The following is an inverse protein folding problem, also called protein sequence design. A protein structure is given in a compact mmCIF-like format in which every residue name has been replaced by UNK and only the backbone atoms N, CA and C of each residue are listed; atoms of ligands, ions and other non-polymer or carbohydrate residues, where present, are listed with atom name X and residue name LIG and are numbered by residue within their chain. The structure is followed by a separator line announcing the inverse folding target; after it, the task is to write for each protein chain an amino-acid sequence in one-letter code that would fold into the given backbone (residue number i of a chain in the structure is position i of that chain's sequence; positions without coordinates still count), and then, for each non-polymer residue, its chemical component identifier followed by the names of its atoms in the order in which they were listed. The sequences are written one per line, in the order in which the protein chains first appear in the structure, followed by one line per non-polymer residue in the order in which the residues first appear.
data_IF_439373421019
#
_entry.id   IF_439373421019
#
_cell.length_a   1.000
_cell.length_b   1.000
_cell.length_c   1.000
_cell.angle_alpha   90.00
_cell.angle_beta   90.00
_cell.angle_gamma   90.00
#
_symmetry.space_group_name_H-M   'P 1'
#
loop_
_entity.id
_entity.type
_entity.pdbx_description
1 polymer ?
#
# COMPACT_ATOMS: atom_id res chain seq x y z
N UNK A 1 -25.84 24.70 -39.15
CA UNK A 1 -25.49 23.29 -38.31
C UNK A 1 -24.18 23.31 -38.95
N UNK A 2 -23.78 23.57 -37.79
CA UNK A 2 -22.31 23.18 -37.96
C UNK A 2 -22.06 21.31 -37.44
N UNK A 3 -21.35 20.66 -38.23
CA UNK A 3 -21.14 19.09 -37.82
C UNK A 3 -20.20 19.43 -37.11
N UNK A 4 -20.32 18.49 -36.26
CA UNK A 4 -19.40 17.99 -35.35
C UNK A 4 -19.08 16.70 -35.64
N UNK A 5 -17.55 17.29 -36.21
CA UNK A 5 -16.71 16.03 -36.77
C UNK A 5 -16.04 15.33 -35.24
N UNK A 6 -16.97 13.74 -35.21
CA UNK A 6 -16.70 12.79 -33.90
C UNK A 6 -15.42 12.32 -33.67
N UNK A 7 -14.25 12.42 -35.51
CA UNK A 7 -13.20 11.93 -35.56
C UNK A 7 -12.07 13.08 -35.79
N UNK A 8 -11.06 13.31 -35.03
CA UNK A 8 -9.84 14.19 -34.69
C UNK A 8 -9.74 14.28 -36.19
N UNK A 9 -9.34 15.29 -36.66
CA UNK A 9 -8.47 15.29 -38.15
C UNK A 9 -7.45 14.45 -38.36
N UNK A 10 -7.06 13.74 -39.23
CA UNK A 10 -5.71 13.22 -39.63
C UNK A 10 -4.57 13.78 -38.91
N UNK A 11 -4.75 15.31 -39.20
CA UNK A 11 -3.91 16.57 -38.77
C UNK A 11 -3.67 16.25 -37.62
N UNK A 12 -4.24 16.00 -36.15
CA UNK A 12 -4.12 16.29 -34.74
C UNK A 12 -4.12 14.77 -34.36
N UNK A 13 -3.63 13.87 -34.68
CA UNK A 13 -3.10 12.57 -34.95
C UNK A 13 -1.36 12.35 -34.46
N UNK A 14 -1.10 13.22 -33.49
CA UNK A 14 0.39 12.79 -33.02
C UNK A 14 1.14 13.92 -34.23
N UNK A 15 1.76 14.90 -33.84
CA UNK A 15 2.53 15.46 -34.88
C UNK A 15 3.91 14.76 -33.84
N UNK A 16 3.82 14.44 -32.99
CA UNK A 16 5.46 14.25 -31.97
C UNK A 16 6.44 13.41 -32.59
N UNK A 17 7.34 14.69 -32.52
CA UNK A 17 8.32 14.26 -33.42
C UNK A 17 9.13 13.28 -32.03
N UNK A 18 10.50 12.77 -32.97
CA UNK A 18 11.47 11.90 -32.32
C UNK A 18 12.22 13.14 -30.73
N UNK A 19 11.81 14.48 -30.96
CA UNK A 19 12.30 14.99 -30.22
C UNK A 19 11.18 15.04 -28.87
N UNK A 20 10.51 14.87 -29.38
CA UNK A 20 9.51 15.09 -27.84
C UNK A 20 9.11 13.90 -27.36
N UNK A 21 9.55 12.65 -27.97
CA UNK A 21 9.76 11.26 -26.89
C UNK A 21 10.95 11.27 -26.10
N UNK A 22 12.31 11.77 -26.65
CA UNK A 22 13.30 11.77 -26.18
C UNK A 22 12.85 12.90 -25.16
N UNK A 23 12.63 14.04 -25.31
CA UNK A 23 11.90 14.63 -23.86
C UNK A 23 11.21 14.61 -22.63
N UNK A 24 9.79 13.75 -23.12
CA UNK A 24 9.73 12.58 -22.31
C UNK A 24 9.60 11.99 -21.43
N UNK A 25 10.76 11.29 -22.24
CA UNK A 25 11.86 10.06 -21.53
C UNK A 25 13.24 10.27 -20.89
N UNK A 26 13.19 12.16 -21.14
CA UNK A 26 14.31 12.34 -20.31
C UNK A 26 14.76 12.06 -18.57
N UNK A 27 13.36 12.62 -18.31
CA UNK A 27 13.18 12.13 -16.65
C UNK A 27 12.24 10.60 -16.21
N UNK A 28 12.98 9.71 -16.52
CA UNK A 28 11.91 8.43 -16.29
C UNK A 28 11.65 8.90 -14.32
N UNK A 29 10.39 8.44 -13.58
CA UNK A 29 10.50 8.20 -12.20
C UNK A 29 11.26 6.80 -12.26
N UNK A 30 11.91 7.01 -10.91
CA UNK A 30 12.88 6.03 -10.97
C UNK A 30 12.20 5.06 -9.69
N UNK A 31 11.95 3.82 -9.66
CA UNK A 31 11.68 2.90 -8.43
C UNK A 31 11.93 2.98 -6.77
N UNK A 32 13.30 3.43 -6.88
CA UNK A 32 14.24 3.73 -5.45
C UNK A 32 13.88 4.71 -4.20
N UNK A 33 13.08 5.58 -5.01
CA UNK A 33 12.77 6.86 -4.50
C UNK A 33 11.17 6.95 -3.50
N UNK A 34 10.91 5.93 -2.24
CA UNK A 34 9.85 6.00 -1.85
C UNK A 34 9.72 6.19 0.24
N UNK A 35 8.17 5.88 0.62
CA UNK A 35 8.71 6.24 1.93
C UNK A 35 7.33 5.79 2.02
N UNK A 36 7.14 4.44 3.16
CA UNK A 36 5.89 3.74 3.78
C UNK A 36 5.71 4.38 5.21
N UNK A 37 4.83 4.99 5.74
CA UNK A 37 4.56 5.66 6.87
C UNK A 37 3.10 5.23 7.70
N UNK A 38 3.13 4.48 8.57
CA UNK A 38 2.06 3.66 9.21
C UNK A 38 1.79 4.91 10.54
N UNK A 39 0.35 5.11 10.14
CA UNK A 39 -0.57 5.88 10.89
C UNK A 39 -1.52 4.78 12.48
N UNK A 40 -0.28 4.56 12.77
CA UNK A 40 -1.81 3.23 13.95
C UNK A 40 -2.49 4.25 15.11
N UNK A 41 -3.27 4.38 14.86
CA UNK A 41 -4.26 5.70 15.46
C UNK A 41 -4.18 4.76 16.82
N UNK A 42 -4.68 3.98 16.37
CA UNK A 42 -5.21 2.93 17.95
C UNK A 42 -4.29 1.88 18.71
N UNK A 43 -3.00 1.89 18.06
CA UNK A 43 -2.06 1.31 18.54
C UNK A 43 -1.36 0.87 20.26
N UNK A 44 -1.84 2.10 20.80
CA UNK A 44 -2.34 2.20 22.37
C UNK A 44 -3.07 1.43 22.68
N UNK A 45 -4.32 0.42 21.65
CA UNK A 45 -5.43 -0.66 22.44
C UNK A 45 -4.50 -1.98 22.51
N UNK A 46 -3.97 -2.18 21.29
CA UNK A 46 -3.15 -3.28 21.06
C UNK A 46 -1.88 -3.91 20.91
N UNK A 47 -1.13 -2.72 21.01
CA UNK A 47 0.06 -2.76 21.70
C UNK A 47 0.68 -2.67 23.03
N UNK A 48 0.13 -1.71 23.45
CA UNK A 48 0.74 -1.12 24.95
C UNK A 48 -0.42 -2.52 26.17
N UNK A 49 -1.41 -2.92 25.82
CA UNK A 49 -2.16 -4.05 26.45
C UNK A 49 -1.43 -5.24 26.73
N UNK A 50 -0.38 -5.51 25.96
CA UNK A 50 0.31 -6.83 25.36
C UNK A 50 1.50 -6.86 26.35
N UNK A 51 2.09 -5.64 26.82
CA UNK A 51 3.51 -5.42 27.44
C UNK A 51 3.40 -4.49 29.03
N UNK A 52 3.70 -5.37 29.55
CA UNK A 52 3.62 -4.86 30.72
C UNK A 52 5.02 -4.00 31.14
N UNK A 53 5.49 -2.53 30.90
CA UNK A 53 6.79 -1.66 31.55
C UNK A 53 7.15 -1.04 30.53
N UNK A 54 6.76 -1.13 29.00
CA UNK A 54 6.87 -0.48 27.43
C UNK A 54 6.21 0.50 27.65
N UNK A 55 7.31 1.98 27.96
CA UNK A 55 6.64 3.44 28.35
C UNK A 55 5.94 4.30 26.59
N UNK A 56 5.18 4.97 26.92
CA UNK A 56 4.16 5.24 25.81
C UNK A 56 5.19 6.32 24.55
N UNK A 57 6.30 6.67 24.80
CA UNK A 57 7.42 6.74 24.03
C UNK A 57 7.94 6.06 23.04
N UNK A 58 7.76 4.47 22.93
CA UNK A 58 8.19 3.26 22.25
C UNK A 58 7.61 3.24 21.07
N UNK A 59 6.33 3.36 20.74
CA UNK A 59 5.70 3.42 19.97
C UNK A 59 5.37 4.71 18.67
N UNK A 60 6.29 5.35 19.08
CA UNK A 60 6.74 6.32 17.70
C UNK A 60 8.18 5.62 17.24
N UNK A 61 8.84 5.24 17.80
CA UNK A 61 10.14 4.52 17.70
C UNK A 61 10.02 3.54 17.10
N UNK A 62 8.83 2.33 16.77
CA UNK A 62 8.45 1.43 16.23
C UNK A 62 8.34 1.62 14.56
N UNK A 63 7.06 2.66 14.78
CA UNK A 63 6.55 3.14 13.32
C UNK A 63 8.03 3.53 12.40
N UNK A 64 8.88 4.58 13.17
CA UNK A 64 9.88 5.06 12.63
C UNK A 64 10.74 3.76 11.78
N UNK A 65 11.17 2.96 12.89
CA UNK A 65 11.51 1.75 12.17
C UNK A 65 11.04 0.65 11.38
N UNK A 66 9.72 0.84 10.97
CA UNK A 66 8.94 -0.10 10.37
C UNK A 66 9.22 0.84 8.95
N UNK A 67 8.92 2.49 8.87
CA UNK A 67 9.03 3.14 7.57
C UNK A 67 10.89 3.33 7.14
N UNK A 68 11.98 2.85 8.42
CA UNK A 68 12.87 3.00 7.15
C UNK A 68 13.18 1.62 7.01
N UNK A 69 13.01 0.39 7.76
CA UNK A 69 13.26 -1.29 7.39
C UNK A 69 12.34 -1.68 6.13
N UNK A 70 11.44 -0.59 5.65
CA UNK A 70 10.68 -1.43 4.65
C UNK A 70 11.53 -1.52 3.03
N UNK A 71 11.56 -2.07 2.55
CA UNK A 71 12.61 -2.92 1.65
C UNK A 71 11.36 -2.45 0.07
N UNK A 72 10.56 -2.89 -0.11
CA UNK A 72 9.92 -3.16 -1.23
C UNK A 72 8.52 -2.62 -0.55
N UNK A 73 7.52 -1.82 -1.26
CA UNK A 73 6.43 -1.25 -1.39
C UNK A 73 5.80 -1.37 -2.81
N UNK A 74 4.77 -2.06 -2.73
CA UNK A 74 3.64 -1.91 -4.19
C UNK A 74 2.35 -0.78 -4.25
N UNK A 75 2.69 0.07 -5.31
CA UNK A 75 1.86 0.86 -5.80
C UNK A 75 0.27 0.77 -5.89
N UNK A 76 -0.63 0.77 -5.40
CA UNK A 76 -1.95 0.78 -5.36
C UNK A 76 -2.53 0.27 -6.71
N UNK A 77 -2.65 -0.85 -6.81
CA UNK A 77 -3.43 -1.32 -8.55
C UNK A 77 -4.87 -1.61 -8.40
N UNK A 78 -5.86 -1.43 -9.36
CA UNK A 78 -7.55 -1.89 -9.55
C UNK A 78 -7.63 -2.14 -10.58
N UNK A 79 -8.33 -2.98 -10.93
CA UNK A 79 -9.27 -3.53 -11.54
C UNK A 79 -11.05 -3.87 -11.20
N UNK A 80 -11.43 -3.88 -12.80
CA UNK A 80 -12.94 -4.05 -12.58
C UNK A 80 -13.47 -5.51 -12.85
N UNK A 81 -14.27 -6.01 -12.50
CA UNK A 81 -14.91 -7.25 -13.24
C UNK A 81 -15.90 -7.07 -13.92
N UNK A 82 -16.27 -7.68 -15.68
CA UNK A 82 -17.01 -7.04 -16.33
C UNK A 82 -18.13 -7.94 -15.96
N UNK A 83 -19.28 -7.32 -16.06
CA UNK A 83 -20.83 -7.76 -16.43
C UNK A 83 -20.51 -7.60 -18.11
N UNK A 84 -21.37 -8.77 -18.88
CA UNK A 84 -21.70 -8.67 -20.35
C UNK A 84 -22.96 -8.95 -20.49
N UNK A 85 -23.28 -7.75 -21.39
CA UNK A 85 -24.99 -7.74 -21.63
C UNK A 85 -24.92 -8.39 -22.99
N UNK A 86 -26.16 -9.38 -22.87
CA UNK A 86 -26.15 -10.18 -24.71
C UNK A 86 -27.52 -10.22 -24.70
N UNK A 87 -27.84 -9.68 -25.58
CA UNK A 87 -29.57 -9.08 -26.39
C UNK A 87 -29.66 -10.02 -26.95
N UNK A 88 -30.94 -10.41 -27.51
CA UNK A 88 -31.25 -11.44 -28.07
C UNK A 88 -31.63 -11.46 -29.22
N UNK A 89 -31.37 -10.39 -29.52
CA UNK A 89 -31.23 -9.50 -31.38
C UNK A 89 -29.69 -8.88 -31.49
N UNK A 90 -28.82 -8.84 -30.61
CA UNK A 90 -27.47 -8.16 -30.80
C UNK A 90 -26.66 -9.07 -31.14
N UNK A 91 -26.07 -8.64 -32.44
CA UNK A 91 -24.87 -10.04 -33.14
C UNK A 91 -23.33 -9.21 -32.46
N UNK A 92 -23.09 -8.52 -30.96
CA UNK A 92 -22.07 -7.82 -30.41
C UNK A 92 -22.99 -8.03 -29.18
N UNK A 93 -21.78 -8.08 -28.75
CA UNK A 93 -21.55 -8.62 -26.95
C UNK A 93 -21.17 -7.05 -26.22
N UNK A 94 -21.89 -6.80 -25.48
CA UNK A 94 -21.95 -5.10 -25.18
C UNK A 94 -21.24 -5.91 -23.53
N UNK A 95 -19.60 -4.78 -22.75
CA UNK A 95 -19.23 -5.16 -21.66
C UNK A 95 -19.14 -3.92 -20.91
N UNK A 96 -19.23 -4.10 -19.62
CA UNK A 96 -19.91 -2.98 -18.62
C UNK A 96 -18.84 -2.99 -17.64
N UNK A 97 -18.16 -2.31 -16.88
CA UNK A 97 -17.44 -2.40 -15.36
C UNK A 97 -18.62 -2.19 -14.28
N UNK A 98 -18.38 -3.54 -13.13
CA UNK A 98 -19.18 -4.25 -12.99
C UNK A 98 -18.67 -3.60 -11.40
N UNK A 99 -17.83 -4.52 -10.62
CA UNK A 99 -17.28 -4.59 -9.23
C UNK A 99 -15.79 -4.07 -9.18
N UNK A 100 -15.47 -2.88 -9.27
CA UNK A 100 -14.02 -2.50 -8.40
C UNK A 100 -13.31 -3.06 -7.42
N UNK A 101 -12.00 -3.83 -7.88
CA UNK A 101 -11.47 -4.59 -7.06
C UNK A 101 -10.24 -3.84 -6.80
N UNK A 102 -9.81 -4.41 -5.57
CA UNK A 102 -8.38 -3.77 -5.24
C UNK A 102 -7.82 -4.73 -5.10
N UNK A 103 -6.19 -4.93 -5.41
CA UNK A 103 -5.64 -5.92 -4.56
C UNK A 103 -4.96 -6.16 -3.89
N UNK A 104 -4.61 -6.72 -2.88
CA UNK A 104 -4.43 -6.34 -1.32
C UNK A 104 -2.31 -5.83 -1.42
N UNK A 105 -2.05 -4.82 -0.57
CA UNK A 105 -0.52 -4.41 -0.67
C UNK A 105 0.23 -4.87 0.29
N UNK A 106 0.94 -5.50 -0.99
CA UNK A 106 2.08 -6.22 -0.22
C UNK A 106 3.76 -5.34 -0.09
N UNK A 107 3.99 -5.90 1.74
CA UNK A 107 5.13 -4.84 1.75
C UNK A 107 6.24 -5.68 2.42
N UNK A 108 7.41 -6.14 1.91
CA UNK A 108 8.42 -6.31 2.57
C UNK A 108 9.61 -5.66 3.56
N UNK A 109 9.61 -6.21 4.77
CA UNK A 109 10.34 -5.20 5.48
C UNK A 109 11.73 -6.21 5.70
N UNK A 110 13.09 -5.40 6.00
CA UNK A 110 14.45 -6.47 6.81
C UNK A 110 13.78 -6.05 8.07
N UNK A 111 14.43 -7.61 8.83
CA UNK A 111 13.79 -7.90 10.30
C UNK A 111 15.66 -7.24 10.65
N UNK A 112 15.10 -6.96 12.02
CA UNK A 112 16.67 -5.93 12.78
C UNK A 112 16.30 -7.46 13.71
N UNK A 113 17.97 -7.35 14.75
CA UNK A 113 18.01 -8.54 15.24
C UNK A 113 17.06 -8.16 16.95
N UNK A 114 16.54 -7.41 17.08
CA UNK A 114 15.00 -7.09 17.93
C UNK A 114 13.97 -7.81 17.56
N UNK A 115 13.42 -7.67 16.77
CA UNK A 115 13.05 -8.83 16.08
C UNK A 115 11.04 -7.52 16.15
N UNK A 116 11.90 -6.67 16.13
CA UNK A 116 10.49 -5.32 16.50
C UNK A 116 9.60 -5.51 15.28
N UNK A 117 9.76 -5.88 14.23
CA UNK A 117 8.74 -5.33 13.05
C UNK A 117 8.06 -6.82 13.55
N UNK A 118 8.04 -8.01 13.40
CA UNK A 118 7.53 -8.65 13.46
C UNK A 118 6.44 -8.99 14.90
N UNK A 119 7.18 -8.98 15.75
CA UNK A 119 6.79 -8.40 17.10
C UNK A 119 5.57 -7.79 16.86
N UNK A 120 5.60 -6.57 16.27
CA UNK A 120 4.02 -5.69 15.74
C UNK A 120 3.39 -6.18 14.81
N UNK A 121 3.34 -6.91 14.00
CA UNK A 121 2.82 -7.64 12.80
C UNK A 121 2.40 -8.79 13.39
N UNK A 122 2.76 -9.30 14.56
CA UNK A 122 2.16 -10.61 14.92
C UNK A 122 1.14 -9.99 16.27
N UNK A 123 1.34 -8.81 16.72
CA UNK A 123 0.46 -8.65 17.43
C UNK A 123 -0.76 -7.68 17.46
N UNK A 124 -0.43 -7.19 16.15
CA UNK A 124 -1.64 -6.84 15.44
C UNK A 124 -2.68 -8.01 14.89
N UNK A 125 -2.33 -8.97 14.15
CA UNK A 125 -2.98 -10.32 14.12
C UNK A 125 -3.11 -10.73 15.26
N UNK A 126 -2.72 -11.25 16.07
CA UNK A 126 -3.67 -11.64 17.37
C UNK A 126 -4.26 -10.81 18.31
N UNK A 127 -4.31 -9.46 17.98
CA UNK A 127 -5.19 -8.45 18.38
C UNK A 127 -6.85 -8.61 17.41
N UNK A 128 -6.49 -8.79 16.06
CA UNK A 128 -7.88 -8.68 15.66
C UNK A 128 -8.15 -10.12 15.75
N UNK A 129 -7.67 -11.45 16.45
CA UNK A 129 -8.22 -12.91 17.13
C UNK A 129 -7.44 -12.96 17.53
N UNK A 130 -7.16 -13.12 19.52
CA UNK A 130 -6.55 -13.46 20.42
C UNK A 130 -6.33 -14.71 20.69
N UNK A 131 -5.77 -15.67 19.99
CA UNK A 131 -5.66 -17.16 19.88
C UNK A 131 -4.32 -17.24 21.06
N UNK A 132 -3.27 -16.28 21.00
CA UNK A 132 -2.41 -16.81 22.04
C UNK A 132 -2.75 -16.65 23.76
N UNK A 133 -3.12 -15.28 23.64
CA UNK A 133 -3.59 -15.22 24.80
C UNK A 133 -4.30 -16.05 25.83
N UNK A 134 -5.26 -16.78 25.22
CA UNK A 134 -5.95 -18.01 26.13
C UNK A 134 -5.44 -18.96 25.88
N UNK A 135 -3.76 -19.59 25.98
CA UNK A 135 -3.45 -20.36 26.29
C UNK A 135 -3.86 -21.19 27.64
N UNK A 136 -4.72 -20.89 28.78
CA UNK A 136 -5.24 -21.51 29.52
C UNK A 136 -6.50 -21.94 29.68
N UNK A 137 -7.40 -22.00 28.66
CA UNK A 137 -8.77 -21.89 28.30
C UNK A 137 -9.29 -22.22 26.79
N UNK A 138 -8.37 -23.63 26.28
CA UNK A 138 -9.01 -24.35 25.54
C UNK A 138 -10.21 -24.36 25.12
N UNK A 139 -11.08 -23.92 25.85
CA UNK A 139 -12.44 -24.00 25.59
C UNK A 139 -12.96 -22.69 25.35
N UNK A 140 -12.31 -21.63 25.14
CA UNK A 140 -12.55 -20.29 25.15
C UNK A 140 -13.28 -19.93 23.80
N UNK A 141 -13.98 -19.64 23.16
CA UNK A 141 -14.02 -19.48 21.95
C UNK A 141 -13.63 -18.02 21.33
N UNK A 142 -12.70 -17.72 20.99
CA UNK A 142 -11.68 -16.46 20.27
C UNK A 142 -12.68 -15.96 19.64
N UNK A 143 -12.79 -14.63 20.38
CA UNK A 143 -13.72 -13.86 19.14
C UNK A 143 -12.61 -12.82 18.99
N UNK A 144 -13.32 -12.81 17.33
CA UNK A 144 -12.96 -11.74 16.72
C UNK A 144 -13.22 -10.21 16.87
N UNK A 145 -11.89 -9.33 17.00
CA UNK A 145 -12.28 -7.80 17.34
C UNK A 145 -12.99 -7.52 16.20
N UNK A 146 -13.72 -6.35 16.91
CA UNK A 146 -14.51 -5.29 15.51
C UNK A 146 -13.80 -4.73 14.74
N UNK A 147 -14.13 -4.64 13.27
CA UNK A 147 -13.02 -3.90 12.24
C UNK A 147 -12.78 -2.37 12.55
N UNK A 148 -13.52 -1.66 13.01
CA UNK A 148 -13.23 -0.31 13.73
C UNK A 148 -12.04 -0.53 14.50
N UNK A 149 -11.82 -1.51 15.30
CA UNK A 149 -11.10 -1.53 16.71
C UNK A 149 -9.52 -1.61 15.85
N UNK A 150 -9.22 -2.61 14.82
CA UNK A 150 -8.13 -2.72 14.18
C UNK A 150 -7.81 -2.52 13.07
N UNK A 151 -8.29 -1.88 12.04
CA UNK A 151 -8.47 -1.03 10.78
C UNK A 151 -7.43 0.49 11.21
N UNK A 152 -6.40 0.25 10.24
CA UNK A 152 -5.41 1.51 10.17
C UNK A 152 -5.12 1.92 9.01
N UNK A 153 -4.98 3.09 8.77
CA UNK A 153 -4.29 3.80 8.04
C UNK A 153 -2.69 3.87 7.46
N UNK A 154 -2.33 3.34 6.26
CA UNK A 154 -1.22 3.46 5.73
C UNK A 154 -0.83 4.46 4.51
N UNK A 155 0.45 5.30 4.29
CA UNK A 155 0.28 6.61 3.52
C UNK A 155 1.95 6.02 3.05
N UNK A 156 2.04 5.58 1.09
CA UNK A 156 2.48 5.21 0.53
C UNK A 156 2.88 6.64 -0.11
N UNK A 157 4.28 7.33 -0.21
CA UNK A 157 4.81 8.66 -0.69
C UNK A 157 5.93 8.48 -1.68
N UNK A 158 5.94 8.17 -2.87
CA UNK A 158 6.54 8.16 -4.07
C UNK A 158 7.41 9.87 -4.46
N UNK A 159 8.44 10.05 -4.05
CA UNK A 159 9.01 10.99 -4.83
C UNK A 159 10.40 11.06 -5.58
N UNK A 160 10.37 12.07 -6.52
CA UNK A 160 11.61 11.88 -7.24
C UNK A 160 12.93 13.09 -6.71
N UNK A 161 13.66 12.39 -7.33
CA UNK A 161 15.33 12.79 -6.86
C UNK A 161 15.54 14.72 -7.78
N UNK A 162 14.93 14.92 -8.89
CA UNK A 162 15.43 16.26 -9.37
C UNK A 162 14.27 16.87 -10.11
N UNK A 163 13.06 17.09 -8.55
CA UNK A 163 11.61 17.72 -8.94
C UNK A 163 12.49 19.28 -8.54
N UNK A 164 13.33 19.96 -9.86
CA UNK A 164 13.49 20.90 -9.66
C UNK A 164 12.35 21.93 -10.33
N UNK A 165 11.72 22.38 -10.42
CA UNK A 165 10.80 23.47 -11.19
C UNK A 165 11.71 24.94 -11.60
N UNK A 166 12.05 24.79 -12.50
CA UNK A 166 12.70 26.40 -12.51
C UNK A 166 12.23 27.55 -12.88
N UNK A 167 10.57 26.98 -12.91
CA UNK A 167 9.75 28.45 -13.58
C UNK A 167 9.32 28.98 -11.86
N UNK A 168 8.75 28.28 -10.92
CA UNK A 168 8.28 29.12 -9.69
C UNK A 168 9.48 29.06 -8.34
N UNK A 169 9.21 30.59 -8.43
CA UNK A 169 10.27 31.10 -7.50
C UNK A 169 10.29 29.90 -6.20
N UNK A 170 11.72 29.74 -5.62
CA UNK A 170 12.54 29.24 -4.60
C UNK A 170 11.39 28.64 -3.74
N UNK A 171 10.30 27.83 -4.04
CA UNK A 171 9.83 26.92 -3.41
C UNK A 171 9.96 25.84 -3.67
N UNK A 172 10.75 24.66 -3.36
CA UNK A 172 10.62 23.44 -3.36
C UNK A 172 9.48 22.32 -3.39
N UNK A 173 8.98 22.34 -4.30
CA UNK A 173 7.46 21.99 -4.65
C UNK A 173 8.43 20.45 -5.16
N UNK A 174 8.36 19.50 -4.31
CA UNK A 174 9.13 18.34 -5.20
C UNK A 174 7.62 17.43 -5.53
N UNK A 175 7.52 17.34 -6.64
CA UNK A 175 6.62 16.19 -7.13
C UNK A 175 6.56 15.07 -6.36
N UNK A 176 5.73 14.98 -5.29
CA UNK A 176 5.64 14.24 -4.50
C UNK A 176 4.29 13.55 -5.01
N UNK A 177 3.98 12.41 -5.28
CA UNK A 177 2.50 11.51 -4.87
C UNK A 177 2.53 11.11 -4.18
N UNK A 178 1.45 11.27 -3.25
CA UNK A 178 0.75 10.40 -2.27
C UNK A 178 -0.14 9.33 -2.04
N UNK A 179 0.15 8.00 -1.54
CA UNK A 179 -1.15 7.40 -1.69
C UNK A 179 -1.66 7.27 -0.18
N UNK A 180 -2.52 7.20 0.16
CA UNK A 180 -3.19 7.09 1.48
C UNK A 180 -3.96 5.79 1.41
N UNK A 181 -3.90 4.64 2.04
CA UNK A 181 -4.61 3.70 1.89
C UNK A 181 -5.89 3.64 3.27
N UNK A 182 -6.85 3.38 3.43
CA UNK A 182 -7.60 3.41 4.12
C UNK A 182 -8.73 2.06 4.79
N UNK A 183 -8.49 2.13 6.01
CA UNK A 183 -9.35 0.49 6.53
C UNK A 183 -8.01 -0.55 6.18
N UNK A 184 -6.99 -0.60 6.47
CA UNK A 184 -6.05 -1.34 6.56
C UNK A 184 -5.99 -2.30 7.12
N UNK A 185 -5.77 -3.29 7.27
CA UNK A 185 -5.38 -4.79 7.92
C UNK A 185 -4.18 -5.96 7.34
N UNK A 186 -3.74 -6.76 8.13
CA UNK A 186 -2.81 -7.21 7.94
C UNK A 186 -3.46 -8.85 7.28
N UNK A 187 -3.56 -9.26 6.43
CA UNK A 187 -4.55 -10.44 5.76
C UNK A 187 -3.45 -11.90 5.94
N UNK A 188 -2.26 -11.63 5.81
CA UNK A 188 -1.12 -12.78 5.52
C UNK A 188 0.10 -12.38 5.75
N UNK A 189 0.99 -13.08 6.64
CA UNK A 189 1.95 -13.04 6.96
C UNK A 189 2.96 -14.08 6.81
N UNK A 190 4.05 -14.33 5.68
CA UNK A 190 4.24 -15.14 5.32
C UNK A 190 5.31 -15.80 6.20
N UNK A 191 5.46 -17.06 6.10
CA UNK A 191 6.45 -17.66 7.16
C UNK A 191 8.22 -17.58 6.68
N UNK A 192 8.85 -17.36 7.83
CA UNK A 192 9.70 -17.13 6.98
C UNK A 192 10.93 -18.42 7.55
N UNK A 193 11.98 -18.38 6.23
CA UNK A 193 12.57 -20.11 6.23
C UNK A 193 14.21 -18.89 7.03
N UNK A 194 14.60 -20.35 8.26
CA UNK A 194 15.63 -20.03 8.55
C UNK A 194 16.32 -21.41 8.51
N UNK A 195 17.26 -21.16 7.66
CA UNK A 195 18.77 -22.59 7.62
C UNK A 195 20.34 -21.94 7.68
N UNK A 196 20.68 -22.83 8.57
CA UNK A 196 21.99 -22.75 8.34
C UNK A 196 22.84 -22.64 7.00
N UNK A 197 23.65 -21.92 7.04
CA UNK A 197 24.52 -21.60 5.72
C UNK A 197 24.83 -20.72 5.71
N UNK A 198 24.95 -19.98 4.29
CA UNK A 198 25.37 -18.58 4.18
C UNK A 198 24.73 -17.68 4.51
N UNK A 199 24.84 -16.63 5.88
CA UNK A 199 24.36 -15.68 6.47
C UNK A 199 23.99 -14.61 5.39
N UNK A 200 22.17 -14.68 5.03
CA UNK A 200 21.40 -13.66 4.66
C UNK A 200 20.36 -13.01 5.47
N UNK A 201 20.11 -11.63 4.97
CA UNK A 201 19.84 -10.75 6.44
C UNK A 201 18.17 -11.46 5.71
N UNK A 202 17.26 -11.49 6.72
CA UNK A 202 16.27 -11.72 7.37
C UNK A 202 14.83 -10.99 6.49
N UNK A 203 13.90 -11.44 5.62
CA UNK A 203 13.38 -10.79 5.19
C UNK A 203 11.73 -11.29 5.85
N UNK A 204 10.93 -10.33 6.14
CA UNK A 204 9.82 -10.36 6.46
C UNK A 204 8.47 -9.73 5.44
N UNK A 205 7.47 -10.65 4.71
CA UNK A 205 6.59 -9.99 3.76
C UNK A 205 5.72 -10.21 4.75
N UNK A 206 4.39 -9.20 4.24
CA UNK A 206 3.28 -9.01 4.89
C UNK A 206 1.95 -8.58 3.73
N UNK A 207 0.77 -9.38 3.50
CA UNK A 207 0.06 -8.87 2.34
C UNK A 207 -1.07 -8.12 3.39
N UNK A 208 -1.64 -7.04 3.13
CA UNK A 208 -2.16 -6.09 3.91
C UNK A 208 -3.52 -6.15 2.99
N UNK A 209 -4.83 -6.08 3.29
CA UNK A 209 -6.09 -5.85 2.71
C UNK A 209 -6.62 -4.81 3.06
N UNK A 210 -7.09 -3.30 2.31
CA UNK A 210 -7.21 -2.59 2.46
C UNK A 210 -9.12 -1.86 2.14
N UNK A 211 -9.46 -1.02 2.52
CA UNK A 211 -11.19 -1.03 1.89
C UNK A 211 -10.77 0.17 0.55
N UNK A 212 -10.13 1.05 0.15
CA UNK A 212 -9.97 2.02 -0.54
C UNK A 212 -8.71 2.78 -0.64
N UNK A 213 -8.20 3.44 -1.17
CA UNK A 213 -7.11 4.60 -1.44
C UNK A 213 -7.40 5.71 -2.31
N UNK A 214 -6.86 6.84 -1.47
CA UNK A 214 -6.85 8.67 -2.27
C UNK A 214 -5.20 8.36 -2.69
N UNK A 215 -5.53 9.41 -3.62
CA UNK A 215 -4.35 9.82 -3.79
C UNK A 215 -4.16 11.25 -4.31
N UNK A 216 -3.22 12.00 -4.33
CA UNK A 216 -2.83 12.93 -3.69
C UNK A 216 -1.50 13.45 -4.59
N UNK A 217 -2.05 14.04 -5.34
CA UNK A 217 -0.62 14.77 -6.38
C UNK A 217 -0.23 16.15 -5.97
#
# INVERSE_FOLDING_TARGET
MSENNLFPRRSDIFKGTTLDVRDSLARPSLDTLYQVTFSFGKYDTWLEGSVPGKKRNQGRDFMRKMSLLCTQAELPGTSFDVSTATGHHQGIVETFADLRNFPPLDLVFYCDADMVIIEVLERWMEYINPVQTNKRDLSAFTRFNYPEDYKEIIHITKFERDSFNEKKNATYQSNMTSYEFVNVWPQNLTSMRLAYGDPNVLKCNISLAYGRFFTKF
#
